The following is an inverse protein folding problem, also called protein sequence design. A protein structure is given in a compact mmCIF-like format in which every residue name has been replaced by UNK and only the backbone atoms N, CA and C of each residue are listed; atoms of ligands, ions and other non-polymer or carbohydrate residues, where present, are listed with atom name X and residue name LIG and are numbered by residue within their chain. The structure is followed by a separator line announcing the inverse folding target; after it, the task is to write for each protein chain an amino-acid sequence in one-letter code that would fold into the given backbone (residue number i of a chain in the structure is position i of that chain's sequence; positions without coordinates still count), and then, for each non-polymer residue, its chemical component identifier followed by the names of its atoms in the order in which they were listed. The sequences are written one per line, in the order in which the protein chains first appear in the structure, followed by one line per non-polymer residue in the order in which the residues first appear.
data_IF_960385028746
#
_entry.id   IF_960385028746
#
_cell.length_a   1.000
_cell.length_b   1.000
_cell.length_c   1.000
_cell.angle_alpha   90.00
_cell.angle_beta   90.00
_cell.angle_gamma   90.00
#
_symmetry.space_group_name_H-M   'P 1'
#
loop_
_entity.id
_entity.type
_entity.pdbx_description
1 polymer ?
#
# COMPACT_ATOMS: atom_id res chain seq x y z
N UNK A 1 -11.23 -7.60 19.87
CA UNK A 1 -10.04 -6.70 20.63
C UNK A 1 -9.12 -6.91 19.10
N UNK A 2 -8.44 -6.04 18.86
CA UNK A 2 -7.06 -5.91 18.15
C UNK A 2 -5.74 -5.59 18.63
N UNK A 3 -5.80 -5.66 19.34
CA UNK A 3 -4.72 -5.63 20.34
C UNK A 3 -4.41 -7.12 21.15
N UNK A 4 -4.84 -7.99 20.86
CA UNK A 4 -4.71 -9.25 21.70
C UNK A 4 -3.21 -9.66 22.36
N UNK A 5 -2.14 -9.29 21.32
CA UNK A 5 -0.67 -9.60 21.27
C UNK A 5 -0.37 -8.53 22.84
N UNK A 6 -0.80 -7.36 22.59
CA UNK A 6 -0.39 -6.91 23.82
C UNK A 6 -1.14 -6.98 25.19
N UNK A 7 -2.50 -7.59 25.11
CA UNK A 7 -3.11 -8.56 26.33
C UNK A 7 -1.90 -9.64 26.60
N UNK A 8 -1.23 -10.62 26.15
CA UNK A 8 -0.54 -11.68 25.94
C UNK A 8 0.36 -10.38 27.00
N UNK A 9 1.07 -9.99 26.05
CA UNK A 9 2.31 -9.48 26.77
C UNK A 9 2.32 -8.99 27.85
N UNK A 10 1.24 -8.25 28.50
CA UNK A 10 0.78 -7.44 29.73
C UNK A 10 0.94 -8.75 30.62
N UNK A 11 -0.17 -9.92 30.42
CA UNK A 11 -0.18 -11.17 31.69
C UNK A 11 1.30 -11.92 31.66
N UNK A 12 2.05 -12.15 30.67
CA UNK A 12 3.60 -12.39 30.86
C UNK A 12 4.19 -11.81 31.76
N UNK A 13 4.24 -10.46 31.86
CA UNK A 13 4.66 -9.12 32.23
C UNK A 13 4.19 -9.33 33.53
N UNK A 14 2.88 -9.84 34.55
CA UNK A 14 2.46 -9.52 35.49
C UNK A 14 3.05 -10.64 36.35
N UNK A 15 2.85 -11.84 35.29
CA UNK A 15 3.61 -13.30 36.29
C UNK A 15 4.57 -13.05 36.13
N UNK A 16 5.50 -12.28 35.68
CA UNK A 16 6.67 -11.93 36.04
C UNK A 16 7.29 -10.96 37.31
N UNK A 17 5.93 -9.88 37.59
CA UNK A 17 6.32 -9.18 38.52
C UNK A 17 5.67 -9.77 39.97
N UNK A 18 4.58 -10.72 40.18
CA UNK A 18 4.71 -11.79 40.67
C UNK A 18 5.19 -12.28 41.34
N UNK A 19 6.18 -13.33 40.57
CA UNK A 19 7.14 -14.05 40.80
C UNK A 19 8.47 -13.58 41.39
N UNK A 20 8.44 -12.43 41.39
CA UNK A 20 9.51 -11.27 42.11
C UNK A 20 9.02 -10.41 42.93
N UNK A 21 7.89 -10.45 43.87
CA UNK A 21 6.90 -10.30 44.97
C UNK A 21 6.65 -8.39 44.61
N UNK A 22 6.74 -8.16 43.85
CA UNK A 22 6.45 -6.81 43.47
C UNK A 22 5.53 -6.09 43.08
N UNK A 23 4.25 -7.15 42.80
CA UNK A 23 2.72 -7.33 42.52
C UNK A 23 2.30 -8.02 43.77
N UNK A 24 1.04 -7.55 43.76
CA UNK A 24 0.13 -8.64 45.09
C UNK A 24 -0.99 -8.65 44.44
N UNK A 25 -1.21 -8.80 42.91
CA UNK A 25 -2.30 -9.30 42.14
C UNK A 25 -3.09 -10.76 42.59
N UNK A 26 -4.35 -11.14 42.59
CA UNK A 26 -5.32 -12.40 43.37
C UNK A 26 -4.63 -13.42 42.43
N UNK A 27 -4.87 -14.66 43.23
CA UNK A 27 -3.80 -15.48 42.39
C UNK A 27 -4.58 -16.18 41.23
N UNK A 28 -5.99 -15.62 41.33
CA UNK A 28 -7.01 -16.55 40.10
C UNK A 28 -6.97 -15.86 39.49
N UNK A 29 -5.95 -14.61 38.85
CA UNK A 29 -5.93 -14.04 37.60
C UNK A 29 -4.66 -14.07 36.94
N UNK A 30 -3.57 -15.07 37.69
CA UNK A 30 -2.17 -15.46 37.06
C UNK A 30 -2.39 -16.42 35.82
N UNK A 31 -2.75 -16.14 35.11
CA UNK A 31 -2.43 -17.40 33.41
C UNK A 31 -1.38 -17.93 33.18
N UNK A 32 -0.29 -18.76 33.74
CA UNK A 32 0.79 -19.34 33.43
C UNK A 32 0.85 -19.55 31.82
N UNK A 33 1.47 -19.21 31.00
CA UNK A 33 2.11 -19.45 29.52
C UNK A 33 3.41 -20.23 29.83
N UNK A 34 3.28 -21.61 29.58
CA UNK A 34 4.45 -22.08 28.69
C UNK A 34 5.27 -21.69 27.48
N UNK A 35 6.60 -21.73 27.21
CA UNK A 35 6.95 -20.96 25.88
C UNK A 35 6.37 -21.50 24.92
N UNK A 36 5.89 -23.01 24.60
CA UNK A 36 5.49 -23.69 23.91
C UNK A 36 4.30 -22.75 23.09
N UNK A 37 3.62 -22.76 24.38
CA UNK A 37 2.38 -22.30 24.44
C UNK A 37 2.33 -20.84 23.37
N UNK A 38 3.46 -19.65 24.41
CA UNK A 38 3.44 -18.72 23.45
C UNK A 38 3.87 -18.52 22.37
N UNK A 39 4.94 -19.12 21.57
CA UNK A 39 5.48 -19.48 20.65
C UNK A 39 3.77 -19.72 19.51
N UNK A 40 2.94 -20.55 19.68
CA UNK A 40 1.80 -21.19 18.99
C UNK A 40 1.10 -19.65 19.06
N UNK A 41 1.15 -19.21 20.21
CA UNK A 41 -0.23 -18.04 20.35
C UNK A 41 0.44 -16.53 19.10
N UNK A 42 1.88 -16.91 19.68
CA UNK A 42 2.68 -15.46 18.66
C UNK A 42 2.71 -16.04 16.90
N UNK A 43 2.79 -17.47 16.42
CA UNK A 43 2.48 -17.51 15.20
C UNK A 43 0.96 -17.46 14.46
N UNK A 44 -0.08 -17.93 15.31
CA UNK A 44 -1.38 -17.26 15.09
C UNK A 44 -1.98 -16.14 15.14
N UNK A 45 -1.03 -15.14 15.69
CA UNK A 45 -1.92 -13.91 16.23
C UNK A 45 -0.83 -13.09 14.85
N UNK A 46 0.30 -13.64 14.44
CA UNK A 46 1.19 -13.11 13.33
C UNK A 46 0.59 -13.55 12.13
N UNK A 47 0.08 -14.77 12.20
CA UNK A 47 -1.14 -14.66 11.18
C UNK A 47 -2.37 -14.01 10.81
N UNK A 48 -2.80 -13.93 11.90
CA UNK A 48 -4.04 -13.37 11.79
C UNK A 48 -4.35 -11.90 11.68
N UNK A 49 -3.31 -11.34 12.12
CA UNK A 49 -2.95 -9.76 12.02
C UNK A 49 -2.41 -9.31 10.34
N UNK A 50 -2.10 -10.19 9.72
CA UNK A 50 -1.34 -10.56 8.39
C UNK A 50 -2.69 -10.38 7.88
N UNK A 51 -3.46 -11.39 7.78
CA UNK A 51 -5.02 -11.42 6.49
C UNK A 51 -5.88 -10.46 7.14
N UNK A 52 -5.66 -9.86 8.24
CA UNK A 52 -6.28 -8.63 8.65
C UNK A 52 -6.05 -7.36 8.09
N UNK A 53 -4.59 -6.98 7.94
CA UNK A 53 -4.34 -6.05 7.32
C UNK A 53 -4.71 -6.07 5.81
N UNK A 54 -3.92 -7.34 5.38
CA UNK A 54 -4.67 -7.51 3.75
C UNK A 54 -5.89 -7.45 3.54
N UNK A 55 -6.92 -7.64 4.21
CA UNK A 55 -8.61 -7.86 3.76
C UNK A 55 -8.63 -5.72 3.64
N UNK A 56 -8.32 -5.56 4.98
CA UNK A 56 -8.07 -3.97 5.10
C UNK A 56 -7.85 -3.21 3.84
N UNK A 57 -7.04 -3.56 2.92
CA UNK A 57 -5.91 -2.80 1.91
C UNK A 57 -7.07 -3.25 1.02
N UNK A 58 -7.43 -4.62 0.66
CA UNK A 58 -8.08 -4.98 -0.71
C UNK A 58 -9.11 -3.83 -0.66
N UNK A 59 -9.73 -4.16 0.87
CA UNK A 59 -11.21 -3.20 0.86
C UNK A 59 -11.24 -1.81 0.25
N UNK A 60 -10.16 -1.27 1.03
CA UNK A 60 -9.78 0.50 0.63
C UNK A 60 -9.55 0.31 -1.14
N UNK A 61 -9.09 -0.64 -1.67
CA UNK A 61 -8.81 -0.62 -2.92
C UNK A 61 -9.99 -1.00 -4.07
N UNK A 62 -10.96 -1.95 -3.68
CA UNK A 62 -12.13 -1.87 -3.89
C UNK A 62 -12.72 -0.70 -4.28
N UNK A 63 -12.76 0.03 -3.18
CA UNK A 63 -13.36 1.34 -2.75
C UNK A 63 -12.60 2.38 -3.71
N UNK A 64 -11.50 2.27 -3.62
CA UNK A 64 -10.71 3.23 -4.85
C UNK A 64 -10.97 2.67 -5.96
N UNK A 65 -10.93 2.17 -6.68
CA UNK A 65 -11.34 1.28 -8.29
C UNK A 65 -13.05 1.46 -8.71
N UNK A 66 -13.86 1.57 -7.49
CA UNK A 66 -15.08 1.94 -7.89
C UNK A 66 -15.62 3.66 -7.81
N UNK A 67 -14.93 4.33 -7.09
CA UNK A 67 -14.59 5.43 -7.45
C UNK A 67 -13.82 6.35 -8.39
N UNK A 68 -12.77 5.68 -9.03
CA UNK A 68 -12.07 6.13 -10.24
C UNK A 68 -13.48 6.07 -11.70
N UNK A 69 -13.77 4.65 -11.65
CA UNK A 69 -14.87 4.24 -12.55
C UNK A 69 -15.92 4.57 -12.46
N UNK A 70 -16.38 5.27 -11.27
CA UNK A 70 -17.32 6.64 -11.57
C UNK A 70 -16.78 8.06 -11.97
N UNK A 71 -16.05 8.27 -11.71
CA UNK A 71 -14.92 9.53 -11.95
C UNK A 71 -15.28 9.31 -13.45
N UNK A 72 -14.62 8.49 -14.21
CA UNK A 72 -14.68 8.07 -15.61
C UNK A 72 -16.01 8.03 -16.61
N UNK A 73 -17.16 7.79 -15.54
CA UNK A 73 -18.03 8.05 -16.16
C UNK A 73 -18.97 9.38 -16.05
N UNK A 74 -18.75 9.64 -15.23
CA UNK A 74 -19.40 10.73 -14.70
C UNK A 74 -18.21 12.48 -15.36
N UNK A 75 -17.52 12.30 -15.55
CA UNK A 75 -16.76 13.53 -16.05
C UNK A 75 -16.74 13.60 -17.60
N UNK A 76 -17.64 14.52 -18.02
CA UNK A 76 -17.38 15.07 -19.10
C UNK A 76 -16.21 15.91 -19.30
N UNK A 77 -15.18 15.74 -18.55
CA UNK A 77 -13.83 16.80 -18.36
C UNK A 77 -12.66 15.87 -17.76
N UNK A 78 -12.51 15.35 -17.94
CA UNK A 78 -11.11 14.33 -17.39
C UNK A 78 -10.34 15.06 -15.96
N UNK A 79 -11.09 14.41 -15.18
CA UNK A 79 -10.11 15.11 -13.35
C UNK A 79 -8.50 15.13 -13.67
N UNK A 80 -8.15 16.17 -13.18
CA UNK A 80 -6.42 16.05 -13.13
C UNK A 80 -6.21 16.10 -12.10
N UNK A 81 -4.97 14.76 -11.68
CA UNK A 81 -4.24 14.39 -10.09
C UNK A 81 -3.15 14.24 -10.28
N UNK A 82 -2.84 14.90 -9.26
CA UNK A 82 -1.11 15.31 -8.98
C UNK A 82 -0.49 13.86 -8.03
N UNK A 83 0.16 13.22 -8.68
CA UNK A 83 1.23 11.80 -8.76
C UNK A 83 2.70 11.83 -8.10
N UNK A 84 2.79 10.86 -7.35
CA UNK A 84 4.30 10.79 -7.08
C UNK A 84 4.77 9.59 -8.24
N UNK A 85 5.94 9.42 -8.77
CA UNK A 85 6.52 8.47 -9.26
C UNK A 85 7.14 7.66 -8.43
N UNK A 86 6.60 6.46 -8.37
CA UNK A 86 7.07 5.31 -7.40
C UNK A 86 8.13 4.66 -7.71
N UNK A 87 7.98 4.07 -8.89
CA UNK A 87 9.03 3.18 -9.53
C UNK A 87 9.12 3.05 -11.26
N UNK A 88 10.10 2.98 -11.65
CA UNK A 88 9.75 2.97 -13.13
C UNK A 88 10.71 1.81 -14.05
N UNK A 89 9.77 1.38 -14.87
CA UNK A 89 9.91 0.30 -16.10
C UNK A 89 10.11 0.64 -17.00
N UNK A 90 10.61 -0.43 -18.02
CA UNK A 90 10.59 -0.61 -19.55
C UNK A 90 8.95 -0.09 -19.96
N UNK A 91 8.08 -1.14 -19.62
CA UNK A 91 6.62 -0.76 -20.11
C UNK A 91 5.91 0.36 -19.75
N UNK A 92 6.65 1.27 -18.35
CA UNK A 92 5.95 2.46 -18.02
C UNK A 92 6.25 3.00 -16.66
N UNK A 93 5.92 4.21 -15.91
CA UNK A 93 5.93 4.29 -14.76
C UNK A 93 4.72 3.67 -13.55
N UNK A 94 4.82 3.67 -12.43
CA UNK A 94 3.84 3.28 -11.53
C UNK A 94 4.11 4.61 -10.86
N UNK A 95 2.64 4.96 -10.55
CA UNK A 95 2.60 6.64 -9.96
C UNK A 95 1.94 5.64 -8.64
N UNK A 96 1.70 6.84 -7.67
CA UNK A 96 0.76 7.50 -6.30
C UNK A 96 0.30 8.45 -6.40
N UNK A 97 -0.47 9.02 -6.32
CA UNK A 97 -1.53 10.07 -6.56
C UNK A 97 -1.03 10.13 -4.95
N UNK A 98 -1.22 11.47 -4.64
CA UNK A 98 -0.89 12.34 -3.72
C UNK A 98 -2.05 12.67 -2.40
N UNK A 99 -3.40 12.72 -3.08
CA UNK A 99 -4.00 13.05 -2.08
C UNK A 99 -5.09 11.77 -1.61
N UNK A 100 -5.02 10.42 -2.39
CA UNK A 100 -5.76 9.60 -2.09
C UNK A 100 -5.22 8.18 -1.60
N UNK A 101 -3.79 8.27 -1.91
CA UNK A 101 -2.21 6.96 -1.98
C UNK A 101 -2.85 6.02 -3.16
N UNK A 102 -3.42 6.18 -4.06
CA UNK A 102 -3.88 5.08 -5.13
C UNK A 102 -2.80 4.86 -6.30
N UNK A 103 -2.87 3.60 -6.18
CA UNK A 103 -1.31 3.37 -6.88
C UNK A 103 -2.24 2.83 -8.18
N UNK A 104 -1.37 3.31 -9.46
CA UNK A 104 -1.58 3.17 -10.68
C UNK A 104 -0.17 3.02 -12.01
N UNK A 105 -0.69 2.55 -13.13
CA UNK A 105 0.54 2.22 -14.01
C UNK A 105 0.21 3.60 -15.02
N UNK A 106 1.12 4.57 -15.54
CA UNK A 106 1.14 5.20 -16.71
C UNK A 106 1.91 4.58 -17.70
N UNK A 107 1.34 3.51 -18.35
CA UNK A 107 1.97 3.01 -19.67
C UNK A 107 2.64 3.59 -20.92
N UNK A 108 3.96 3.54 -21.37
CA UNK A 108 4.71 4.01 -21.85
C UNK A 108 3.81 4.20 -23.07
N UNK A 109 3.46 3.66 -23.76
CA UNK A 109 2.12 3.91 -24.63
C UNK A 109 1.24 5.07 -24.42
N UNK A 110 1.27 5.65 -23.36
CA UNK A 110 0.56 6.90 -22.98
C UNK A 110 1.30 8.29 -23.40
N UNK A 111 2.50 8.23 -23.12
CA UNK A 111 3.60 8.84 -23.45
C UNK A 111 3.83 9.32 -24.78
N UNK A 112 2.98 9.99 -25.58
CA UNK A 112 2.91 9.81 -26.85
C UNK A 112 3.62 11.28 -27.57
N UNK A 113 4.30 11.89 -26.87
CA UNK A 113 4.92 13.25 -27.05
C UNK A 113 6.22 12.79 -28.06
N UNK A 114 6.99 11.20 -27.11
CA UNK A 114 8.11 10.96 -27.58
C UNK A 114 8.18 9.64 -27.35
N UNK A 115 9.17 9.09 -28.16
CA UNK A 115 10.06 7.21 -27.60
C UNK A 115 10.65 7.58 -26.83
N UNK A 116 10.38 6.93 -25.37
CA UNK A 116 10.96 6.54 -23.78
C UNK A 116 12.01 5.11 -24.18
N UNK A 117 13.08 4.98 -23.57
CA UNK A 117 13.66 4.25 -22.86
C UNK A 117 13.62 5.00 -21.53
N UNK A 118 14.37 2.96 -20.61
CA UNK A 118 14.55 3.23 -20.00
C UNK A 118 15.94 3.60 -19.20
N UNK A 119 16.43 4.50 -18.99
CA UNK A 119 17.95 4.55 -18.16
C UNK A 119 18.88 3.29 -17.70
N UNK A 120 19.88 3.01 -18.02
CA UNK A 120 20.53 2.01 -17.48
C UNK A 120 20.68 1.72 -15.78
N UNK A 121 20.48 2.49 -15.21
CA UNK A 121 20.26 2.43 -13.76
C UNK A 121 18.86 2.29 -13.20
N UNK A 122 17.89 1.95 -14.09
CA UNK A 122 16.74 1.74 -13.69
C UNK A 122 15.35 2.83 -12.79
N UNK A 123 16.55 4.30 -12.72
CA UNK A 123 15.39 5.12 -12.18
C UNK A 123 14.91 6.24 -12.85
N UNK A 124 15.03 6.28 -14.74
CA UNK A 124 14.25 7.12 -15.06
C UNK A 124 13.74 7.02 -16.95
N UNK A 125 13.10 6.91 -17.20
CA UNK A 125 12.65 6.83 -18.25
C UNK A 125 12.97 8.33 -19.08
N UNK A 126 13.77 8.24 -20.65
CA UNK A 126 14.00 9.50 -21.12
C UNK A 126 13.81 9.27 -22.25
N UNK A 127 12.90 10.67 -23.18
CA UNK A 127 12.71 10.43 -24.39
C UNK A 127 13.56 10.92 -25.33
N UNK A 128 13.73 10.32 -26.39
CA UNK A 128 14.84 9.90 -27.33
C UNK A 128 15.01 11.41 -28.17
N UNK A 129 13.97 11.83 -28.50
CA UNK A 129 14.17 13.24 -29.55
C UNK A 129 13.84 14.95 -28.66
N UNK A 130 12.99 14.60 -27.93
CA UNK A 130 12.83 15.66 -27.13
C UNK A 130 13.48 15.94 -25.69
N UNK A 131 14.03 14.61 -25.40
CA UNK A 131 14.84 14.55 -23.96
C UNK A 131 14.44 14.86 -22.63
N UNK A 132 12.47 14.79 -22.94
CA UNK A 132 11.87 14.87 -21.51
C UNK A 132 12.64 13.59 -20.56
N UNK A 133 12.93 13.82 -19.26
CA UNK A 133 12.71 12.63 -18.49
C UNK A 133 12.06 12.47 -17.52
N UNK A 134 11.14 11.17 -17.08
CA UNK A 134 10.48 10.95 -15.80
C UNK A 134 11.36 10.05 -14.80
N UNK A 135 11.48 11.05 -13.57
CA UNK A 135 12.37 10.17 -12.83
C UNK A 135 11.77 9.98 -11.59
N UNK A 136 12.26 8.74 -10.71
CA UNK A 136 11.68 7.99 -9.52
C UNK A 136 11.91 9.36 -8.32
N UNK A 137 10.55 9.67 -7.65
CA UNK A 137 10.44 10.58 -7.22
C UNK A 137 10.06 11.88 -7.43
N UNK A 138 9.87 12.28 -9.06
CA UNK A 138 9.20 13.21 -9.52
C UNK A 138 8.03 12.77 -9.28
N UNK A 139 7.12 14.78 -9.12
CA UNK A 139 5.58 15.04 -9.32
C UNK A 139 4.99 14.95 -10.66
N UNK A 140 4.15 14.45 -11.20
CA UNK A 140 3.94 14.30 -12.19
C UNK A 140 2.01 14.91 -12.27
N UNK A 141 1.81 15.37 -12.94
CA UNK A 141 0.15 15.66 -13.77
C UNK A 141 -0.33 14.38 -13.92
N UNK A 142 -1.82 13.65 -13.70
CA UNK A 142 -1.95 12.69 -14.25
C UNK A 142 -3.54 12.64 -14.46
N UNK A 143 -4.29 12.13 -15.53
CA UNK A 143 -6.09 11.72 -15.39
C UNK A 143 -5.71 10.06 -16.05
N UNK A 144 -6.83 9.97 -15.64
CA UNK A 144 -7.58 8.45 -15.31
C UNK A 144 -7.90 8.21 -17.35
N UNK A 145 -7.26 6.82 -17.26
CA UNK A 145 -7.41 6.64 -19.03
C UNK A 145 -8.14 5.12 -18.76
N UNK A 146 -8.09 4.15 -17.94
CA UNK A 146 -8.68 3.05 -18.11
C UNK A 146 -8.81 2.61 -16.22
N UNK A 147 -9.90 1.48 -15.88
CA UNK A 147 -10.34 0.81 -14.45
C UNK A 147 -10.46 -0.26 -15.06
N UNK A 148 -9.41 -1.21 -14.57
CA UNK A 148 -9.46 -2.62 -14.72
C UNK A 148 -10.22 -3.54 -13.59
N UNK A 149 -11.37 -4.09 -13.36
CA UNK A 149 -11.89 -4.34 -12.30
C UNK A 149 -11.55 -5.63 -12.03
N UNK A 150 -11.22 -6.60 -12.77
CA UNK A 150 -11.26 -7.82 -13.17
C UNK A 150 -9.28 -7.90 -12.32
N UNK A 151 -8.44 -6.97 -12.79
CA UNK A 151 -7.00 -7.06 -12.77
C UNK A 151 -7.14 -6.01 -11.57
N UNK A 152 -8.05 -5.59 -11.19
CA UNK A 152 -7.96 -4.17 -9.76
C UNK A 152 -6.77 -3.70 -10.11
N UNK A 153 -7.28 -2.73 -11.53
CA UNK A 153 -5.66 -2.00 -11.87
C UNK A 153 -5.95 -0.30 -12.46
N UNK A 154 -5.67 0.68 -12.40
CA UNK A 154 -6.24 1.85 -12.40
C UNK A 154 -4.50 1.96 -13.28
N UNK A 155 -4.84 2.41 -14.44
CA UNK A 155 -4.16 3.25 -15.67
C UNK A 155 -4.52 4.48 -15.74
N UNK A 156 -3.56 5.27 -15.61
CA UNK A 156 -3.58 6.65 -15.99
C UNK A 156 -2.12 7.42 -17.20
N UNK A 157 -2.49 8.12 -17.17
CA UNK A 157 -2.39 9.09 -18.45
C UNK A 157 -1.66 10.29 -18.15
N UNK A 158 -0.62 11.04 -18.81
CA UNK A 158 -0.17 12.39 -18.33
C UNK A 158 -1.33 13.01 -18.50
N UNK A 159 -1.50 14.20 -17.49
CA UNK A 159 -2.51 15.71 -18.31
C UNK A 159 -1.45 16.61 -19.19
N UNK A 160 -1.94 16.81 -20.13
CA UNK A 160 -1.46 17.68 -21.44
C UNK A 160 -1.67 18.40 -21.04
#
# INVERSE_FOLDING_TARGET
IRRYSDLIVHRVFENLLLKRGISSAPANLSIVYTQAKLESIGEHLSITERNSTDAERESVKVKLLEFFDREMRNSGKKTVFDAVITDVKNHGLFIELSASLAFGLVHISTLRDDHYLLSHDGTQLRGKKKGRTYRLGQTIQVVTERVDRFKRQIDFAPAN
#
